data_IF_271301964960
#
_entry.id   IF_271301964960
#
_cell.length_a   1.000
_cell.length_b   1.000
_cell.length_c   1.000
_cell.angle_alpha   90.00
_cell.angle_beta   90.00
_cell.angle_gamma   90.00
#
_symmetry.space_group_name_H-M   'P 1'
#
loop_
_entity.id
_entity.type
_entity.pdbx_description
1 polymer ?
#
# COMPACT_ATOMS: atom_id res chain seq x y z
N UNK A 1 -49.51 -3.64 12.77
CA UNK A 1 -48.27 -2.60 12.49
C UNK A 1 -48.60 -1.23 12.35
N UNK A 2 -48.45 -0.16 13.30
CA UNK A 2 -49.27 1.36 12.94
C UNK A 2 -48.19 1.58 11.92
N UNK A 3 -48.22 2.40 10.38
CA UNK A 3 -48.20 3.19 9.55
C UNK A 3 -46.90 3.66 9.62
N UNK A 4 -46.78 4.79 11.00
CA UNK A 4 -45.97 5.18 11.32
C UNK A 4 -45.12 4.33 11.89
N UNK A 5 -45.16 3.56 12.58
CA UNK A 5 -43.63 2.30 13.41
C UNK A 5 -43.42 1.72 12.09
N UNK A 6 -43.79 1.72 11.11
CA UNK A 6 -43.10 1.20 9.74
C UNK A 6 -42.10 1.68 9.21
N UNK A 7 -42.56 3.13 9.05
CA UNK A 7 -41.60 4.33 8.46
C UNK A 7 -40.50 4.58 9.81
N UNK A 8 -40.72 4.83 10.74
CA UNK A 8 -39.46 4.63 11.57
C UNK A 8 -38.65 3.27 11.56
N UNK A 9 -39.08 2.37 11.71
CA UNK A 9 -37.80 1.47 11.52
C UNK A 9 -37.16 1.05 10.63
N UNK A 10 -37.93 1.91 9.37
CA UNK A 10 -37.26 1.75 7.95
C UNK A 10 -36.25 2.89 8.08
N UNK A 11 -36.47 4.15 8.28
CA UNK A 11 -35.66 5.17 8.36
C UNK A 11 -34.57 4.82 9.70
N UNK A 12 -34.28 4.25 10.59
CA UNK A 12 -33.83 3.26 11.70
C UNK A 12 -32.57 2.75 10.79
N UNK A 13 -33.40 1.22 10.00
CA UNK A 13 -32.20 0.59 9.05
C UNK A 13 -31.87 1.03 8.34
N UNK A 14 -32.09 1.83 7.63
CA UNK A 14 -31.35 3.41 6.54
C UNK A 14 -30.02 3.37 7.54
N UNK A 15 -30.01 4.47 8.73
CA UNK A 15 -28.79 4.99 9.39
C UNK A 15 -28.22 4.08 9.95
N UNK A 16 -28.41 2.57 10.34
CA UNK A 16 -27.55 1.84 10.57
C UNK A 16 -26.62 1.19 9.59
N UNK A 17 -27.62 1.21 8.60
CA UNK A 17 -27.03 0.81 7.42
C UNK A 17 -25.96 1.30 6.72
N UNK A 18 -25.98 2.91 6.46
CA UNK A 18 -25.06 3.95 6.11
C UNK A 18 -24.05 3.96 7.08
N UNK A 19 -24.33 3.85 8.27
CA UNK A 19 -23.16 4.15 9.47
C UNK A 19 -22.23 2.41 9.46
N UNK A 20 -23.15 1.37 9.31
CA UNK A 20 -22.53 0.06 9.41
C UNK A 20 -21.29 0.63 7.92
N UNK A 21 -21.70 0.89 6.80
CA UNK A 21 -20.89 1.28 6.07
C UNK A 21 -19.93 2.20 5.49
N UNK A 22 -20.26 3.25 6.41
CA UNK A 22 -18.89 4.34 6.58
C UNK A 22 -17.80 3.79 7.63
N UNK A 23 -18.39 2.42 8.44
CA UNK A 23 -17.13 1.56 9.53
C UNK A 23 -16.36 0.83 8.40
N UNK A 24 -16.83 0.22 7.05
CA UNK A 24 -16.38 -0.57 6.23
C UNK A 24 -15.12 -0.24 5.05
N UNK A 25 -15.55 1.22 5.07
CA UNK A 25 -14.51 1.93 4.32
C UNK A 25 -13.06 1.35 4.78
N UNK A 26 -12.28 0.77 3.43
CA UNK A 26 -11.11 0.29 4.68
C UNK A 26 -10.05 1.52 4.46
N UNK A 27 -9.08 1.04 5.89
CA UNK A 27 -8.28 2.27 6.20
C UNK A 27 -7.66 2.79 5.29
N UNK A 28 -7.54 4.06 4.79
CA UNK A 28 -6.68 4.54 3.43
C UNK A 28 -5.13 4.18 4.33
N UNK A 29 -4.42 3.18 2.99
CA UNK A 29 -3.20 3.04 2.77
C UNK A 29 -2.42 4.16 3.12
N UNK A 30 -2.08 4.74 4.61
CA UNK A 30 -1.03 5.76 4.76
C UNK A 30 0.32 5.79 4.42
N UNK A 31 0.80 4.49 4.55
CA UNK A 31 2.29 3.78 4.24
C UNK A 31 2.60 4.56 2.64
N UNK A 32 1.84 4.51 1.62
CA UNK A 32 2.29 4.99 0.14
C UNK A 32 1.60 5.94 -0.24
N UNK A 33 1.70 6.81 -0.96
CA UNK A 33 1.39 8.42 -1.27
C UNK A 33 2.01 9.06 -2.50
N UNK A 34 0.99 9.02 -3.40
CA UNK A 34 1.61 10.15 -4.39
C UNK A 34 0.93 11.24 -4.33
N UNK A 35 1.99 12.69 -4.32
CA UNK A 35 1.66 13.78 -4.50
C UNK A 35 2.47 14.68 -5.58
N UNK A 36 1.73 14.98 -6.35
CA UNK A 36 2.16 15.50 -8.07
C UNK A 36 1.82 17.37 -7.09
N UNK A 37 2.87 18.31 -7.51
CA UNK A 37 3.15 19.30 -7.07
C UNK A 37 4.14 20.01 -7.94
N UNK A 38 3.52 21.40 -8.84
CA UNK A 38 3.79 22.11 -10.09
C UNK A 38 4.23 21.12 -11.05
N UNK A 39 4.00 20.32 -11.43
CA UNK A 39 5.05 18.71 -11.51
C UNK A 39 6.21 17.96 -11.62
N UNK A 40 5.96 18.25 -10.58
CA UNK A 40 7.25 17.54 -9.76
C UNK A 40 6.34 16.67 -8.95
N UNK A 41 6.64 14.67 -9.14
CA UNK A 41 5.94 13.80 -8.69
C UNK A 41 6.81 13.30 -7.49
N UNK A 42 6.21 13.46 -6.33
CA UNK A 42 6.59 12.83 -5.29
C UNK A 42 6.16 11.62 -4.29
N UNK A 43 6.65 10.31 -4.09
CA UNK A 43 6.25 9.10 -3.86
C UNK A 43 6.63 8.82 -2.36
N UNK A 44 5.69 8.87 -1.32
CA UNK A 44 6.27 8.65 0.12
C UNK A 44 5.83 7.56 0.18
N UNK A 45 7.03 6.55 0.66
CA UNK A 45 6.76 5.44 1.61
C UNK A 45 7.34 5.57 2.94
N UNK A 46 7.26 4.26 3.55
CA UNK A 46 7.06 4.15 4.99
C UNK A 46 7.77 2.39 4.88
N UNK A 47 7.86 2.19 6.35
CA UNK A 47 8.40 0.84 6.46
C UNK A 47 7.08 -0.55 6.69
N UNK A 48 5.85 0.34 6.71
CA UNK A 48 4.86 -0.23 6.15
C UNK A 48 4.40 -0.51 4.93
N UNK A 49 4.95 0.15 3.90
CA UNK A 49 4.83 0.25 2.59
C UNK A 49 5.36 -1.23 1.69
N UNK A 50 3.88 -2.37 2.09
CA UNK A 50 4.39 -3.80 1.79
C UNK A 50 3.89 -4.23 0.06
N UNK A 51 4.67 -5.42 -0.31
CA UNK A 51 3.58 -6.04 -1.49
C UNK A 51 3.70 -5.26 -2.89
N UNK A 52 2.42 -4.83 -3.43
CA UNK A 52 2.43 -4.37 -4.60
C UNK A 52 3.03 -2.67 -4.56
N UNK A 53 2.78 -1.66 -3.49
CA UNK A 53 3.40 -0.72 -3.34
C UNK A 53 4.91 -0.75 -3.15
N UNK A 54 6.02 -1.93 -2.46
CA UNK A 54 7.44 -1.89 -2.91
C UNK A 54 7.53 -2.07 -4.59
N UNK A 55 6.82 -3.03 -5.17
CA UNK A 55 7.25 -3.14 -6.81
C UNK A 55 6.92 -1.27 -7.48
N UNK A 56 5.55 -0.92 -6.50
CA UNK A 56 5.32 0.34 -7.47
C UNK A 56 6.53 1.22 -7.62
N UNK A 57 6.97 1.66 -5.83
CA UNK A 57 7.96 2.39 -5.34
C UNK A 57 9.33 2.56 -6.03
N UNK A 58 9.59 0.87 -6.52
CA UNK A 58 11.09 0.50 -7.53
C UNK A 58 10.75 1.06 -8.38
N UNK A 59 9.39 0.80 -9.34
CA UNK A 59 9.33 0.92 -10.59
C UNK A 59 9.22 2.74 -10.57
N UNK A 60 8.68 3.18 -9.95
CA UNK A 60 8.74 4.99 -9.84
C UNK A 60 9.91 5.58 -9.81
N UNK A 61 11.19 4.86 -9.05
CA UNK A 61 12.42 5.36 -9.11
C UNK A 61 13.32 4.60 -10.06
N UNK A 62 13.10 3.24 -10.57
CA UNK A 62 13.50 2.98 -11.89
C UNK A 62 13.27 3.78 -13.22
N UNK A 63 11.92 3.95 -13.67
CA UNK A 63 12.03 4.56 -14.67
C UNK A 63 11.78 6.69 -14.31
N UNK A 64 12.21 6.68 -13.58
CA UNK A 64 12.44 8.29 -13.04
C UNK A 64 11.12 9.07 -13.10
N UNK A 65 10.29 8.25 -12.49
CA UNK A 65 8.84 9.00 -12.26
C UNK A 65 8.89 10.41 -11.27
N UNK A 66 10.03 10.27 -10.38
CA UNK A 66 9.78 11.35 -9.60
C UNK A 66 10.94 11.26 -8.76
N UNK A 67 10.56 11.81 -7.46
CA UNK A 67 11.26 11.30 -6.09
C UNK A 67 10.51 10.73 -5.12
N UNK A 68 11.64 9.98 -4.59
CA UNK A 68 10.85 8.80 -3.24
C UNK A 68 11.51 9.35 -1.77
N UNK A 69 10.36 9.74 -1.07
CA UNK A 69 11.20 10.51 0.01
C UNK A 69 9.78 9.95 1.34
N UNK A 70 11.21 9.63 2.77
CA UNK A 70 10.53 8.68 3.67
C UNK A 70 11.22 7.63 4.09
N UNK A 71 11.19 6.46 4.47
CA UNK A 71 11.28 5.69 4.64
C UNK A 71 11.52 4.32 3.99
N UNK A 72 12.38 3.28 4.18
CA UNK A 72 12.41 1.80 3.38
C UNK A 72 11.50 1.25 3.55
N UNK A 73 10.73 0.85 2.22
CA UNK A 73 9.76 -0.31 2.60
C UNK A 73 10.45 -1.33 2.99
N UNK A 74 8.92 -1.62 3.62
CA UNK A 74 9.08 -2.89 4.68
C UNK A 74 9.04 -4.22 3.89
N UNK A 75 9.28 -4.35 2.33
CA UNK A 75 9.19 -6.11 1.89
C UNK A 75 10.12 -5.33 0.84
N UNK A 76 10.60 -6.47 0.12
CA UNK A 76 11.44 -6.60 -0.87
C UNK A 76 10.44 -6.27 -2.07
N UNK A 77 11.48 -5.46 -3.11
CA UNK A 77 10.86 -5.16 -4.37
C UNK A 77 10.57 -5.74 -5.55
N UNK A 78 11.81 -6.91 -5.64
CA UNK A 78 11.45 -8.31 -6.33
C UNK A 78 11.05 -9.61 -4.94
N UNK A 79 10.23 -9.94 -5.72
CA UNK A 79 10.15 -11.34 -4.61
C UNK A 79 8.78 -12.40 -4.69
N UNK A 80 8.57 -13.26 -4.02
CA UNK A 80 8.10 -14.75 -4.52
C UNK A 80 6.44 -14.60 -4.35
N UNK A 81 5.61 -14.39 -5.14
CA UNK A 81 4.48 -13.55 -4.65
C UNK A 81 3.62 -14.71 -4.23
N UNK A 82 2.23 -14.09 -3.65
CA UNK A 82 1.10 -14.92 -2.66
C UNK A 82 0.23 -15.73 -3.58
N UNK A 83 0.72 -16.21 -4.96
CA UNK A 83 0.10 -17.33 -5.95
C UNK A 83 0.71 -19.01 -5.60
N UNK A 84 0.31 -19.09 -4.41
CA UNK A 84 0.43 -20.29 -3.99
C UNK A 84 0.22 -21.59 -4.12
N UNK A 85 1.17 -22.75 -4.32
CA UNK A 85 0.61 -24.20 -5.33
C UNK A 85 1.14 -25.01 -3.57
N UNK A 86 -0.11 -25.51 -2.76
CA UNK A 86 -0.27 -26.26 -2.24
C UNK A 86 -0.05 -27.64 -2.35
N UNK A 87 0.55 -28.38 -1.47
CA UNK A 87 0.71 -29.70 -2.14
C UNK A 87 0.85 -30.46 -0.88
N UNK A 88 0.25 -31.54 -0.60
CA UNK A 88 0.38 -33.09 0.28
C UNK A 88 1.34 -33.96 -0.07
N UNK A 89 2.01 -34.59 0.54
CA UNK A 89 3.01 -35.62 0.16
C UNK A 89 2.37 -36.76 0.26
N UNK A 90 2.09 -38.13 -0.71
CA UNK A 90 1.12 -38.72 -0.48
C UNK A 90 1.16 -40.19 0.46
N UNK A 91 2.41 -39.70 1.09
CA UNK A 91 2.96 -40.97 1.71
C UNK A 91 3.13 -40.34 3.86
N UNK A 92 3.57 -39.22 3.73
CA UNK A 92 4.12 -39.16 4.88
C UNK A 92 2.80 -37.97 5.07
N UNK A 93 2.16 -37.67 4.68
CA UNK A 93 0.78 -36.49 4.09
C UNK A 93 1.58 -35.03 5.10
N UNK A 94 2.79 -34.59 4.83
CA UNK A 94 3.29 -33.44 4.96
C UNK A 94 2.27 -32.67 4.22
N UNK A 95 2.28 -31.24 3.94
CA UNK A 95 1.71 -30.26 3.19
C UNK A 95 2.72 -29.16 3.66
N UNK A 96 2.91 -28.33 1.82
CA UNK A 96 3.66 -27.18 2.13
C UNK A 96 3.72 -26.80 0.67
N UNK A 97 3.65 -25.36 0.91
CA UNK A 97 3.39 -24.15 0.04
C UNK A 97 4.36 -23.49 -0.42
N UNK A 98 4.71 -23.49 -2.12
CA UNK A 98 5.62 -23.21 -2.83
C UNK A 98 4.70 -21.97 -3.66
N UNK A 99 5.24 -20.42 -3.54
CA UNK A 99 4.85 -19.78 -4.67
C UNK A 99 5.20 -20.15 -6.19
N UNK A 100 4.35 -19.98 -7.10
CA UNK A 100 3.94 -20.36 -8.61
C UNK A 100 4.28 -19.13 -9.28
N UNK A 101 4.87 -17.93 -8.89
CA UNK A 101 5.04 -16.72 -9.45
C UNK A 101 5.88 -16.16 -8.67
N UNK A 102 6.83 -15.47 -9.54
CA UNK A 102 8.10 -14.21 -9.14
C UNK A 102 7.72 -12.94 -9.69
N UNK A 103 7.80 -12.25 -8.67
CA UNK A 103 7.47 -10.68 -9.19
C UNK A 103 8.98 -9.98 -9.25
N UNK A 104 9.32 -10.10 -10.75
CA UNK A 104 10.32 -9.08 -10.72
C UNK A 104 9.83 -7.10 -11.25
N UNK A 105 10.23 -6.20 -10.33
CA UNK A 105 9.99 -4.74 -10.70
C UNK A 105 10.47 -4.24 -11.37
N UNK A 106 11.91 -4.49 -11.76
CA UNK A 106 12.80 -4.13 -12.86
C UNK A 106 13.28 -5.12 -13.67
N UNK A 107 13.98 -4.40 -14.58
CA UNK A 107 14.89 -5.29 -15.85
C UNK A 107 15.84 -5.55 -14.68
N UNK A 108 16.19 -4.94 -13.90
CA UNK A 108 17.96 -5.50 -13.21
C UNK A 108 17.45 -6.60 -11.75
N UNK A 109 17.82 -7.45 -11.34
CA UNK A 109 17.39 -8.62 -10.42
C UNK A 109 18.84 -7.92 -9.85
N UNK A 110 18.87 -7.26 -8.78
CA UNK A 110 19.62 -6.52 -7.60
C UNK A 110 19.78 -7.43 -6.62
N UNK A 111 18.99 -8.72 -6.42
CA UNK A 111 19.01 -9.40 -5.28
C UNK A 111 17.81 -8.94 -4.10
N UNK A 112 17.43 -9.34 -2.80
CA UNK A 112 17.17 -9.06 -1.55
C UNK A 112 17.76 -7.69 -1.51
N UNK A 113 16.44 -6.96 -2.07
CA UNK A 113 16.37 -5.15 -1.33
C UNK A 113 15.28 -5.00 -1.53
N UNK A 114 15.11 -3.88 -0.04
CA UNK A 114 13.81 -2.93 0.03
C UNK A 114 14.29 -1.87 -1.12
N UNK A 115 13.19 -0.81 -1.29
CA UNK A 115 13.10 0.36 -1.92
C UNK A 115 13.65 1.44 -1.44
N UNK A 116 14.81 1.46 -1.22
CA UNK A 116 15.70 3.21 -0.31
C UNK A 116 15.28 4.24 -0.98
N UNK A 117 14.72 5.58 -0.08
CA UNK A 117 14.02 6.62 -0.41
C UNK A 117 15.38 7.38 -1.22
N UNK A 118 14.78 8.20 -1.58
CA UNK A 118 15.80 8.72 -2.44
C UNK A 118 16.50 10.38 -1.62
N UNK A 119 15.24 10.52 -0.47
CA UNK A 119 15.49 11.31 0.66
C UNK A 119 15.21 10.81 1.57
N UNK A 120 15.61 10.38 2.43
CA UNK A 120 14.96 9.32 4.24
C UNK A 120 14.21 10.87 4.90
N UNK A 121 13.42 10.22 5.18
CA UNK A 121 12.28 11.34 6.37
C UNK A 121 11.93 10.56 7.10
N UNK A 122 12.04 11.05 8.49
CA UNK A 122 11.70 10.33 9.63
C UNK A 122 10.21 10.81 9.60
N UNK A 123 9.14 10.27 9.57
CA UNK A 123 7.84 10.46 9.64
C UNK A 123 6.81 10.65 10.95
N UNK A 124 7.86 11.03 11.77
CA UNK A 124 7.25 11.62 13.04
C UNK A 124 7.26 13.99 12.48
N UNK A 125 8.02 13.76 11.23
CA UNK A 125 7.41 14.95 10.87
C UNK A 125 6.34 14.44 9.83
N UNK A 126 4.78 15.39 9.40
CA UNK A 126 4.26 15.37 8.36
C UNK A 126 5.08 15.10 6.56
N UNK A 127 4.99 14.50 5.93
CA UNK A 127 6.05 14.17 4.63
C UNK A 127 5.05 15.08 3.78
N UNK A 128 4.19 15.38 3.60
CA UNK A 128 3.12 16.28 2.88
C UNK A 128 4.02 17.58 3.20
N UNK A 129 3.68 18.31 4.13
CA UNK A 129 4.20 19.76 4.75
C UNK A 129 5.97 19.51 4.47
N UNK A 130 6.73 18.79 4.66
CA UNK A 130 7.95 18.38 4.40
C UNK A 130 8.16 19.10 2.97
N UNK A 131 7.45 18.28 2.19
CA UNK A 131 7.57 18.54 0.87
C UNK A 131 7.34 20.17 0.50
N UNK A 132 5.98 20.14 0.68
CA UNK A 132 5.45 21.68 0.31
C UNK A 132 6.44 22.69 0.76
N UNK A 133 7.12 23.00 2.69
CA UNK A 133 8.08 23.63 2.05
C UNK A 133 9.31 23.69 2.25
N UNK A 134 10.02 22.70 1.51
CA UNK A 134 11.28 22.26 1.19
C UNK A 134 11.43 22.39 -0.33
N UNK A 135 10.33 22.20 -1.17
CA UNK A 135 10.63 22.18 -2.82
C UNK A 135 9.55 22.93 -3.42
N UNK A 136 8.68 23.95 -2.49
CA UNK A 136 7.68 24.91 -3.06
C UNK A 136 7.73 26.27 -2.69
N UNK A 137 7.88 26.23 -1.71
CA UNK A 137 7.53 27.93 -0.92
C UNK A 137 9.23 28.35 -0.79
N UNK A 138 10.45 27.57 -1.55
CA UNK A 138 11.38 28.32 -1.91
C UNK A 138 11.35 29.38 -3.45
#
# INVERSE_FOLDING_TARGET
MNKKIRWILIAVLIVTIAYLASLSDPSEDESIRLVDINRNVYLITDHNTFSAGSIFAEMFKFYNMGQVIGQATGNLYSFNGFALAHFALPNSKLTYQISSVYNLANKKEEGMKSVEPDEFLNLEVDPVNYIFRNYIDN
#
